data_IF_733767681605
#
_entry.id   IF_733767681605
#
_cell.length_a   1.000
_cell.length_b   1.000
_cell.length_c   1.000
_cell.angle_alpha   90.00
_cell.angle_beta   90.00
_cell.angle_gamma   90.00
#
_symmetry.space_group_name_H-M   'P 1'
#
loop_
_entity.id
_entity.type
_entity.pdbx_description
1 polymer ?
#
# COMPACT_ATOMS: atom_id res chain seq x y z
N UNK A 1 -17.20 -5.53 -16.79
CA UNK A 1 -17.41 -7.21 -17.06
C UNK A 1 -16.73 -7.62 -18.43
N UNK A 2 -16.61 -6.70 -19.30
CA UNK A 2 -16.32 -7.16 -20.43
C UNK A 2 -14.67 -7.39 -20.71
N UNK A 3 -14.21 -6.48 -20.73
CA UNK A 3 -12.41 -6.54 -19.85
C UNK A 3 -12.08 -7.85 -19.09
N UNK A 4 -12.50 -8.38 -18.02
CA UNK A 4 -12.48 -9.24 -17.45
C UNK A 4 -12.71 -10.30 -17.78
N UNK A 5 -14.07 -10.88 -18.56
CA UNK A 5 -14.07 -11.78 -19.39
C UNK A 5 -12.83 -11.83 -20.98
N UNK A 6 -12.14 -10.83 -21.20
CA UNK A 6 -11.25 -11.27 -22.50
C UNK A 6 -9.88 -11.76 -21.59
N UNK A 7 -9.52 -11.59 -19.96
CA UNK A 7 -8.43 -11.67 -19.41
C UNK A 7 -8.64 -13.38 -18.48
N UNK A 8 -9.60 -13.74 -18.75
CA UNK A 8 -10.55 -15.17 -18.54
C UNK A 8 -10.63 -14.68 -16.50
N UNK A 9 -10.38 -13.53 -16.10
CA UNK A 9 -10.60 -13.37 -14.74
C UNK A 9 -12.08 -13.16 -14.06
N UNK A 10 -13.74 -13.58 -15.33
CA UNK A 10 -14.46 -13.76 -15.06
C UNK A 10 -15.06 -15.31 -14.66
N UNK A 11 -15.45 -15.02 -13.84
CA UNK A 11 -16.31 -16.89 -13.25
C UNK A 11 -17.58 -16.57 -13.11
N UNK A 12 -18.42 -17.86 -13.28
CA UNK A 12 -19.93 -17.95 -13.86
C UNK A 12 -20.30 -17.64 -12.10
N UNK A 13 -21.12 -17.45 -12.01
CA UNK A 13 -22.27 -17.15 -10.48
C UNK A 13 -22.48 -18.11 -9.88
N UNK A 14 -21.74 -19.38 -9.94
CA UNK A 14 -22.29 -20.87 -8.63
C UNK A 14 -20.75 -20.36 -8.01
N UNK A 15 -20.80 -19.62 -6.57
CA UNK A 15 -19.78 -19.75 -5.75
C UNK A 15 -20.75 -21.28 -4.78
N UNK A 16 -19.36 -21.88 -5.11
CA UNK A 16 -19.30 -23.18 -3.77
C UNK A 16 -18.29 -22.45 -2.87
N UNK A 17 -18.72 -22.17 -2.29
CA UNK A 17 -17.86 -22.08 -0.36
C UNK A 17 -16.41 -22.07 -0.99
N UNK A 18 -15.75 -21.12 -1.47
CA UNK A 18 -14.10 -20.97 -1.33
C UNK A 18 -13.46 -21.15 -0.24
N UNK A 19 -12.16 -21.00 -0.13
CA UNK A 19 -11.42 -20.49 1.23
C UNK A 19 -11.59 -19.14 1.32
N UNK A 20 -11.63 -19.10 2.32
CA UNK A 20 -12.36 -17.10 2.98
C UNK A 20 -10.30 -16.70 3.00
N UNK A 21 -10.25 -15.41 2.35
CA UNK A 21 -9.12 -14.74 2.16
C UNK A 21 -9.46 -13.44 3.45
N UNK A 22 -8.49 -13.37 4.55
CA UNK A 22 -8.32 -12.71 5.38
C UNK A 22 -7.58 -10.95 4.95
N UNK A 23 -8.07 -9.62 4.58
CA UNK A 23 -7.58 -9.00 4.29
C UNK A 23 -7.76 -7.80 5.06
N UNK A 24 -6.52 -7.39 5.75
CA UNK A 24 -6.22 -6.32 6.40
C UNK A 24 -5.52 -5.17 6.39
N UNK A 25 -5.78 -3.67 7.05
CA UNK A 25 -4.95 -2.47 6.71
C UNK A 25 -4.58 -1.45 7.68
N UNK A 26 -4.00 -0.69 7.39
CA UNK A 26 -3.43 0.10 8.50
C UNK A 26 -4.52 1.42 8.87
N UNK A 27 -4.74 2.01 9.62
CA UNK A 27 -5.33 2.85 10.29
C UNK A 27 -5.99 4.73 9.43
N UNK A 28 -5.45 4.55 8.49
CA UNK A 28 -5.38 5.50 7.39
C UNK A 28 -6.47 5.51 6.46
N UNK A 29 -6.92 6.81 6.45
CA UNK A 29 -8.39 6.45 5.61
C UNK A 29 -8.24 6.04 4.23
N UNK A 30 -7.47 5.97 3.17
CA UNK A 30 -7.14 5.73 2.04
C UNK A 30 -7.07 4.06 2.02
N UNK A 31 -6.71 3.61 3.71
CA UNK A 31 -6.66 1.74 3.80
C UNK A 31 -7.81 1.11 3.65
N UNK A 32 -8.77 1.80 4.09
CA UNK A 32 -9.98 1.41 4.76
C UNK A 32 -11.12 1.52 3.15
N UNK A 33 -10.79 2.35 2.38
CA UNK A 33 -11.04 2.49 1.07
C UNK A 33 -10.46 1.21 0.44
N UNK A 34 -9.34 1.39 0.20
CA UNK A 34 -8.93 0.29 -0.45
C UNK A 34 -9.13 -1.46 0.06
N UNK A 35 -9.45 -1.32 1.16
CA UNK A 35 -9.84 -2.98 1.95
C UNK A 35 -11.38 -3.41 1.17
N UNK A 36 -12.18 -1.75 1.03
CA UNK A 36 -13.35 -1.93 0.55
C UNK A 36 -13.43 -2.63 -0.58
N UNK A 37 -12.55 -1.93 -1.55
CA UNK A 37 -12.12 -2.13 -3.20
C UNK A 37 -12.08 -3.73 -3.52
N UNK A 38 -11.15 -4.29 -2.77
CA UNK A 38 -10.27 -5.63 -2.25
C UNK A 38 -11.54 -6.82 -2.43
N UNK A 39 -11.95 -6.35 -1.39
CA UNK A 39 -13.54 -6.86 -0.78
C UNK A 39 -14.36 -7.53 -2.13
N UNK A 40 -14.66 -6.25 -2.65
CA UNK A 40 -15.94 -6.51 -3.91
C UNK A 40 -15.35 -6.73 -5.08
N UNK A 41 -13.98 -6.69 -5.62
CA UNK A 41 -13.03 -7.47 -6.68
C UNK A 41 -13.38 -8.46 -6.18
N UNK A 42 -12.44 -9.16 -5.18
CA UNK A 42 -12.58 -10.75 -4.85
C UNK A 42 -13.77 -11.00 -4.76
N UNK A 43 -14.22 -10.83 -3.84
CA UNK A 43 -15.58 -11.54 -4.06
C UNK A 43 -16.42 -11.50 -4.97
N UNK A 44 -16.75 -10.68 -6.51
CA UNK A 44 -17.34 -10.63 -7.30
C UNK A 44 -16.91 -11.11 -8.63
N UNK A 45 -15.40 -11.82 -8.67
CA UNK A 45 -14.26 -11.93 -9.44
C UNK A 45 -13.99 -13.52 -9.23
N UNK A 46 -13.75 -14.06 -8.33
CA UNK A 46 -13.37 -14.99 -7.80
C UNK A 46 -14.18 -15.89 -6.77
N UNK A 47 -13.84 -16.98 -6.45
CA UNK A 47 -14.20 -17.85 -5.84
C UNK A 47 -14.44 -17.42 -4.20
N UNK A 48 -13.34 -17.13 -4.17
CA UNK A 48 -12.67 -16.75 -2.69
C UNK A 48 -13.92 -15.79 -1.95
N UNK A 49 -14.16 -16.10 -0.70
CA UNK A 49 -15.14 -15.47 0.51
C UNK A 49 -13.97 -14.29 1.31
N UNK A 50 -14.49 -13.29 1.31
CA UNK A 50 -13.33 -12.01 1.82
C UNK A 50 -13.94 -12.03 3.13
N UNK A 51 -13.13 -12.29 4.63
CA UNK A 51 -13.13 -11.31 5.54
C UNK A 51 -12.60 -10.01 5.72
N UNK A 52 -12.98 -8.94 6.55
CA UNK A 52 -12.06 -8.10 6.28
C UNK A 52 -11.73 -7.43 7.91
N UNK A 53 -10.47 -7.23 8.02
CA UNK A 53 -9.55 -6.67 9.69
C UNK A 53 -9.34 -5.17 9.43
N UNK A 54 -10.05 -4.40 9.21
CA UNK A 54 -9.71 -2.65 8.57
C UNK A 54 -8.51 -2.05 9.98
N UNK A 55 -8.06 -0.78 9.78
CA UNK A 55 -7.47 -0.56 10.86
C UNK A 55 -6.87 -1.32 11.91
N UNK A 56 -6.00 -2.13 12.13
CA UNK A 56 -5.38 -2.63 12.17
C UNK A 56 -4.28 -2.51 13.45
N UNK A 57 -3.84 -1.21 13.07
CA UNK A 57 -2.60 -0.71 13.39
C UNK A 57 -1.98 0.57 12.01
N UNK A 58 -0.68 0.65 13.03
CA UNK A 58 0.70 1.10 11.60
C UNK A 58 1.85 -0.06 10.78
N UNK A 59 2.20 0.38 9.94
CA UNK A 59 2.82 -0.49 8.97
C UNK A 59 3.59 -1.68 9.91
N UNK A 60 4.24 -1.55 10.69
CA UNK A 60 4.85 -2.95 11.56
C UNK A 60 3.89 -4.03 12.26
N UNK A 61 2.63 -3.24 12.48
CA UNK A 61 1.70 -4.20 13.23
C UNK A 61 0.50 -5.07 11.57
N UNK A 62 0.37 -4.45 10.58
CA UNK A 62 0.00 -5.22 9.81
C UNK A 62 1.03 -6.03 9.01
N UNK A 63 1.77 -5.62 9.07
CA UNK A 63 3.55 -6.74 8.58
C UNK A 63 3.55 -8.17 9.14
N UNK A 64 3.57 -7.76 10.65
CA UNK A 64 3.74 -8.81 11.53
C UNK A 64 2.31 -9.90 11.79
N UNK A 65 1.17 -9.38 11.06
CA UNK A 65 -0.01 -10.05 11.20
C UNK A 65 0.23 -10.68 9.83
N UNK A 66 0.43 -10.18 8.81
CA UNK A 66 0.84 -10.66 7.65
C UNK A 66 2.02 -12.26 7.83
N UNK A 67 2.75 -11.81 8.69
CA UNK A 67 4.20 -13.00 8.78
C UNK A 67 3.64 -13.67 9.48
N UNK A 68 2.33 -13.45 10.50
CA UNK A 68 2.08 -14.61 11.44
C UNK A 68 0.83 -15.28 10.68
N UNK A 69 0.14 -15.45 9.87
CA UNK A 69 -0.72 -15.78 8.84
C UNK A 69 -2.08 -15.00 9.69
N UNK A 70 -2.15 -14.13 10.36
CA UNK A 70 -3.22 -13.97 11.02
C UNK A 70 -4.25 -12.91 9.58
N UNK A 71 -3.32 -12.06 9.01
CA UNK A 71 -4.12 -11.54 7.60
C UNK A 71 -3.92 -12.50 6.26
N UNK A 72 -4.30 -12.57 4.72
CA UNK A 72 -3.60 -13.15 4.12
C UNK A 72 -3.14 -11.49 3.13
N UNK A 73 -3.61 -10.19 3.01
CA UNK A 73 -3.15 -8.76 2.34
C UNK A 73 -3.49 -8.73 3.04
N UNK A 74 -2.32 -7.33 2.85
CA UNK A 74 -2.60 -5.60 2.92
C UNK A 74 -2.81 -4.91 1.91
N UNK A 75 -3.04 -3.53 1.93
CA UNK A 75 -2.85 -2.26 1.08
C UNK A 75 -1.02 -1.93 1.93
N UNK A 76 0.07 -1.82 0.80
CA UNK A 76 1.16 -1.25 1.27
C UNK A 76 1.83 -0.42 0.53
N UNK A 77 2.51 0.36 0.61
CA UNK A 77 3.50 1.44 -0.28
C UNK A 77 4.53 0.66 -0.26
N UNK A 78 5.59 0.94 -1.83
CA UNK A 78 6.44 0.33 -1.90
C UNK A 78 7.83 1.27 -0.94
N UNK A 79 7.49 2.47 -0.84
CA UNK A 79 8.42 3.36 0.13
C UNK A 79 8.33 2.84 1.33
N UNK A 80 7.56 2.39 2.06
CA UNK A 80 7.31 2.08 3.52
C UNK A 80 8.11 0.74 2.85
N UNK A 81 7.84 -0.03 2.82
CA UNK A 81 8.32 -1.56 2.43
C UNK A 81 10.02 -1.60 2.50
N UNK A 82 10.44 -0.27 1.65
CA UNK A 82 12.30 -0.07 1.40
C UNK A 82 12.74 0.18 2.81
N UNK A 83 11.84 1.86 3.20
CA UNK A 83 12.61 2.70 3.87
C UNK A 83 12.27 2.26 5.86
N UNK A 84 10.88 1.36 6.01
CA UNK A 84 10.76 0.99 6.95
C UNK A 84 10.62 -0.54 7.05
N UNK A 85 10.46 -1.20 6.54
CA UNK A 85 10.49 -2.45 6.71
C UNK A 85 11.74 -3.69 6.17
N UNK A 86 12.02 -2.74 5.48
CA UNK A 86 13.68 -3.51 4.91
C UNK A 86 14.95 -2.84 5.20
N UNK A 87 15.11 -1.34 5.72
CA UNK A 87 15.84 -0.36 5.74
C UNK A 87 17.15 -0.83 5.44
N UNK A 88 17.69 -0.67 3.70
CA UNK A 88 18.94 -0.86 2.81
C UNK A 88 20.01 -0.74 3.48
N UNK A 89 21.10 -0.55 3.19
CA UNK A 89 22.14 0.12 3.50
C UNK A 89 22.07 1.74 2.80
N UNK A 90 22.60 2.78 3.31
CA UNK A 90 22.04 4.13 2.52
C UNK A 90 22.96 4.47 0.87
N UNK A 91 23.78 3.43 1.01
CA UNK A 91 23.98 3.71 -0.83
C UNK A 91 23.20 3.51 -1.90
N UNK A 92 22.48 1.85 -1.53
CA UNK A 92 21.83 1.22 -1.85
C UNK A 92 20.40 1.94 -1.98
N UNK A 93 19.62 2.34 -0.79
CA UNK A 93 18.74 3.70 -0.76
C UNK A 93 19.07 5.05 -1.47
N UNK A 94 19.99 5.24 -1.89
CA UNK A 94 20.26 6.54 -2.40
C UNK A 94 19.63 6.57 -3.84
N UNK A 95 20.56 5.34 -4.63
CA UNK A 95 20.42 4.76 -5.70
C UNK A 95 19.00 4.70 -6.09
N UNK A 96 17.88 4.41 -5.27
CA UNK A 96 16.97 3.73 -6.06
C UNK A 96 15.75 4.27 -5.59
N UNK A 97 15.72 5.27 -4.55
CA UNK A 97 14.73 5.85 -3.71
C UNK A 97 13.86 6.52 -4.74
N UNK A 98 14.63 7.16 -5.72
CA UNK A 98 13.99 8.41 -7.08
C UNK A 98 13.39 7.32 -8.08
N UNK A 99 13.57 6.20 -7.86
CA UNK A 99 12.78 5.32 -8.84
C UNK A 99 12.15 4.33 -8.63
N UNK A 100 10.48 4.58 -9.03
CA UNK A 100 9.67 3.79 -8.88
C UNK A 100 9.99 2.24 -8.80
N UNK A 101 9.99 2.20 -10.07
CA UNK A 101 10.22 0.29 -10.58
C UNK A 101 11.36 0.09 -9.82
N UNK A 102 12.51 0.63 -9.61
CA UNK A 102 13.71 0.14 -8.94
C UNK A 102 13.69 -0.45 -7.72
N UNK A 103 12.35 1.09 -7.22
CA UNK A 103 11.96 0.74 -5.79
C UNK A 103 11.44 -0.55 -5.58
N UNK A 104 10.25 -0.96 -6.48
CA UNK A 104 8.95 -1.61 -7.08
C UNK A 104 9.93 -3.13 -6.83
N UNK A 105 11.01 -3.30 -7.83
CA UNK A 105 11.54 -4.42 -8.00
C UNK A 105 12.34 -4.68 -6.84
N UNK A 106 12.99 -4.32 -6.25
CA UNK A 106 13.72 -4.19 -5.45
C UNK A 106 12.96 -4.77 -3.70
N UNK A 107 12.21 -4.42 -3.58
CA UNK A 107 11.54 -4.85 -2.06
C UNK A 107 10.37 -5.69 -2.69
N UNK A 108 10.14 -6.16 -3.92
CA UNK A 108 9.35 -7.27 -4.12
C UNK A 108 10.81 -8.58 -3.92
N UNK A 109 11.76 -8.53 -4.60
CA UNK A 109 12.81 -9.68 -4.37
C UNK A 109 13.18 -9.99 -2.82
N UNK A 110 13.34 -8.77 -1.73
CA UNK A 110 13.85 -8.68 -0.80
C UNK A 110 12.63 -9.46 0.17
N UNK A 111 11.32 -9.32 0.12
CA UNK A 111 10.16 -9.32 0.86
C UNK A 111 10.17 -11.15 0.44
N UNK A 112 10.41 -11.42 -1.26
CA UNK A 112 9.92 -13.05 -0.78
C UNK A 112 11.53 -13.55 -0.76
N UNK A 113 12.62 -13.17 -0.54
CA UNK A 113 14.07 -13.98 -0.08
C UNK A 113 14.08 -14.09 1.49
N UNK A 114 13.38 -12.87 1.81
CA UNK A 114 13.62 -12.73 3.33
C UNK A 114 12.72 -13.69 3.89
N UNK A 115 11.56 -13.04 3.57
CA UNK A 115 10.47 -13.09 4.25
C UNK A 115 9.03 -14.54 3.92
N UNK A 116 9.36 -14.80 2.17
CA UNK A 116 8.13 -15.33 1.96
C UNK A 116 6.95 -14.95 1.39
N UNK A 117 7.63 -13.40 1.30
CA UNK A 117 5.87 -12.69 1.08
C UNK A 117 6.06 -11.78 -0.12
N UNK A 118 5.24 -12.03 -0.96
CA UNK A 118 4.79 -11.22 -2.67
C UNK A 118 4.16 -10.23 -2.22
N UNK A 119 5.04 -9.03 -3.49
CA UNK A 119 4.75 -7.88 -3.16
C UNK A 119 3.54 -7.77 -4.89
N UNK A 120 2.53 -7.59 -4.75
CA UNK A 120 1.63 -8.04 -6.13
C UNK A 120 1.72 -6.38 -6.59
N UNK A 121 0.90 -6.34 -8.12
CA UNK A 121 1.25 -5.49 -8.89
C UNK A 121 0.93 -4.22 -8.88
N UNK A 122 1.32 -3.19 -8.61
CA UNK A 122 1.42 -1.38 -8.45
C UNK A 122 -0.07 -1.32 -8.63
N UNK A 123 -0.78 -0.61 -7.81
CA UNK A 123 -2.11 -0.03 -8.07
C UNK A 123 -2.12 1.29 -8.96
N UNK A 124 -1.44 1.77 -9.36
CA UNK A 124 -1.01 3.09 -10.16
C UNK A 124 -1.22 4.21 -9.62
N UNK A 125 -1.33 4.05 -8.38
CA UNK A 125 -0.98 5.92 -7.70
C UNK A 125 -0.50 5.98 -6.74
N UNK A 126 0.36 7.30 -6.23
CA UNK A 126 1.44 7.66 -5.58
C UNK A 126 0.66 8.27 -4.45
N UNK A 127 1.06 8.07 -3.17
CA UNK A 127 0.69 8.15 -1.63
C UNK A 127 1.60 9.46 -1.42
N UNK A 128 1.94 10.75 -1.10
CA UNK A 128 3.03 11.55 -0.87
C UNK A 128 2.82 11.96 0.19
N UNK A 129 3.22 12.76 0.97
CA UNK A 129 3.25 14.13 1.58
C UNK A 129 3.00 15.42 1.15
N UNK A 130 2.43 15.88 1.73
CA UNK A 130 2.00 17.67 1.25
C UNK A 130 2.58 18.38 2.37
N UNK A 131 3.30 19.52 2.78
CA UNK A 131 2.97 20.61 3.89
C UNK A 131 2.08 21.98 3.26
N UNK A 132 0.60 21.83 4.14
CA UNK A 132 -0.20 23.14 4.04
C UNK A 132 0.10 23.88 5.14
N UNK A 133 -0.05 25.06 4.66
CA UNK A 133 -0.22 26.01 5.38
C UNK A 133 -1.35 26.98 4.96
N UNK A 134 -2.31 27.92 6.06
CA UNK A 134 -3.57 28.54 5.95
C UNK A 134 -2.70 29.76 4.71
N UNK A 135 -3.54 30.22 3.64
CA UNK A 135 -2.86 31.28 2.85
C UNK A 135 -2.77 32.25 3.07
N UNK A 136 -3.59 33.02 4.19
CA UNK A 136 -3.44 34.37 4.66
C UNK A 136 -2.57 34.06 5.94
N UNK A 137 -2.02 32.75 6.26
CA UNK A 137 -0.65 33.10 7.15
C UNK A 137 0.58 33.03 6.26
N UNK A 138 0.32 31.81 4.86
CA UNK A 138 1.73 32.21 4.08
C UNK A 138 2.06 33.76 3.45
N UNK A 139 0.87 34.01 3.10
CA UNK A 139 0.80 35.78 2.46
C UNK A 139 1.56 36.48 4.00
N UNK A 140 0.79 36.50 4.96
CA UNK A 140 1.52 37.83 5.70
C UNK A 140 3.10 37.18 6.65
N UNK A 141 3.43 36.08 6.09
CA UNK A 141 4.74 35.46 6.51
C UNK A 141 5.59 35.46 5.05
N UNK A 142 5.18 35.90 4.08
CA UNK A 142 5.76 35.66 2.72
C UNK A 142 6.46 34.34 2.15
N UNK A 143 5.28 33.29 3.00
CA UNK A 143 6.05 31.83 2.18
C UNK A 143 5.17 31.41 1.33
N UNK A 144 6.20 30.88 0.45
CA UNK A 144 5.34 30.31 -0.95
C UNK A 144 6.85 28.53 -1.04
N UNK A 145 7.49 28.37 -0.19
CA UNK A 145 8.42 27.47 -0.30
C UNK A 145 8.62 26.92 0.87
N UNK A 146 9.08 25.81 0.92
CA UNK A 146 9.58 25.19 2.45
C UNK A 146 10.86 26.08 2.76
N UNK A 147 11.89 26.09 2.23
CA UNK A 147 13.02 27.33 2.03
C UNK A 147 12.73 28.39 2.70
N UNK A 148 11.25 29.23 2.25
CA UNK A 148 11.19 30.50 2.98
C UNK A 148 11.01 30.37 4.50
N UNK A 149 10.46 29.08 4.86
CA UNK A 149 10.35 28.77 6.70
C UNK A 149 11.71 29.15 7.15
N UNK A 150 12.68 29.19 6.75
CA UNK A 150 14.60 29.37 7.19
C UNK A 150 14.35 30.66 8.25
N UNK A 151 13.96 30.43 9.00
CA UNK A 151 14.35 32.49 10.06
C UNK A 151 13.37 32.55 10.43
N UNK A 152 12.10 32.39 9.94
CA UNK A 152 11.08 32.71 10.81
C UNK A 152 11.12 31.70 12.05
N UNK A 153 10.55 33.04 13.17
CA UNK A 153 10.27 32.59 14.64
C UNK A 153 9.02 32.60 15.06
#
# INVERSE_FOLDING_TARGET
>A
RHFLKAEGLWKSDQKQGGETLIIGSKIFTEQYILVELFSKLINGYTDYDVDTRPGLGGTKICFDALRNGEIDLYPEYTGTGLQVLLDPPQDTLERIITQPDAVYRYVSREFEAQYGLQWLGPLGFNNTYALMMREAQAESMNVKTISDLVGQR
#
